data_IF_565268079220
#
_entry.id   IF_565268079220
#
_cell.length_a   1.000
_cell.length_b   1.000
_cell.length_c   1.000
_cell.angle_alpha   90.00
_cell.angle_beta   90.00
_cell.angle_gamma   90.00
#
_symmetry.space_group_name_H-M   'P 1'
#
loop_
_entity.id
_entity.type
_entity.pdbx_description
1 polymer ?
#
# COMPACT_ATOMS: atom_id res chain seq x y z
N UNK A 1 5.74 -12.10 29.32
CA UNK A 1 5.26 -11.13 30.30
C UNK A 1 4.42 -11.27 31.26
N UNK A 2 4.42 -10.91 32.47
CA UNK A 2 3.80 -11.17 33.89
C UNK A 2 3.92 -9.99 35.11
N UNK A 3 2.65 -10.24 35.77
CA UNK A 3 2.75 -8.88 37.00
C UNK A 3 3.20 -10.26 38.10
N UNK A 4 3.91 -10.03 39.01
CA UNK A 4 4.62 -10.56 39.99
C UNK A 4 4.00 -9.66 41.61
N UNK A 5 4.02 -10.77 42.19
CA UNK A 5 3.44 -10.15 43.35
C UNK A 5 4.76 -10.90 44.78
N UNK A 6 5.52 -9.97 45.55
CA UNK A 6 5.87 -10.98 46.36
C UNK A 6 5.32 -11.50 47.62
N UNK A 7 5.69 -12.23 48.34
CA UNK A 7 4.95 -12.88 49.38
C UNK A 7 5.15 -12.27 50.97
N UNK A 8 4.69 -10.59 51.56
CA UNK A 8 5.27 -9.99 52.53
C UNK A 8 5.91 -10.54 53.65
N UNK A 9 5.37 -11.90 54.16
CA UNK A 9 6.23 -13.32 55.12
C UNK A 9 7.62 -13.10 54.76
N UNK A 10 8.36 -12.72 53.93
CA UNK A 10 9.64 -13.11 53.21
C UNK A 10 11.07 -12.19 54.09
N UNK A 11 10.99 -12.53 55.55
CA UNK A 11 11.77 -11.75 56.50
C UNK A 11 13.54 -12.31 55.07
N UNK A 12 13.90 -10.69 55.25
CA UNK A 12 14.97 -10.90 54.26
C UNK A 12 15.60 -11.51 52.93
N UNK A 13 14.56 -10.91 52.21
CA UNK A 13 14.64 -11.64 50.89
C UNK A 13 14.20 -10.80 50.15
N UNK A 14 15.25 -10.44 49.05
CA UNK A 14 14.68 -10.19 47.77
C UNK A 14 15.23 -10.28 46.44
N UNK A 15 14.00 -10.30 45.60
CA UNK A 15 14.18 -10.65 44.39
C UNK A 15 15.36 -9.83 43.53
N UNK A 16 16.26 -10.09 42.89
CA UNK A 16 16.93 -9.53 42.53
C UNK A 16 16.76 -9.80 40.58
N UNK A 17 17.23 -8.94 39.86
CA UNK A 17 17.27 -9.16 37.91
C UNK A 17 18.11 -10.16 37.71
N UNK A 18 17.73 -10.66 36.88
CA UNK A 18 18.72 -12.05 36.42
C UNK A 18 18.41 -13.25 37.54
N UNK A 19 17.81 -13.61 38.56
CA UNK A 19 17.38 -14.39 39.16
C UNK A 19 16.87 -15.67 38.21
N UNK A 20 17.43 -16.87 38.76
CA UNK A 20 16.87 -18.24 38.54
C UNK A 20 15.81 -18.58 39.51
N UNK A 21 14.35 -18.98 39.31
CA UNK A 21 13.56 -19.15 39.78
C UNK A 21 13.07 -20.52 39.05
N UNK A 22 11.70 -21.33 40.26
CA UNK A 22 11.49 -22.31 39.22
C UNK A 22 9.45 -21.48 39.30
N UNK A 23 9.25 -21.81 37.83
CA UNK A 23 8.16 -21.31 37.87
C UNK A 23 6.86 -22.58 37.74
N UNK A 24 5.60 -22.25 38.82
CA UNK A 24 4.54 -23.17 38.59
C UNK A 24 3.50 -23.19 37.94
N UNK A 25 3.08 -23.65 36.91
CA UNK A 25 1.91 -23.22 36.29
C UNK A 25 0.66 -24.66 36.17
N UNK A 26 -0.11 -24.72 36.38
CA UNK A 26 -0.93 -26.43 36.44
C UNK A 26 -0.03 -27.16 37.30
N UNK A 27 0.72 -28.63 36.16
CA UNK A 27 0.64 -29.55 36.20
C UNK A 27 2.62 -29.32 36.40
N UNK A 28 2.99 -28.47 35.87
CA UNK A 28 4.05 -28.28 35.32
C UNK A 28 5.52 -27.41 36.30
N UNK A 29 6.29 -28.32 36.35
CA UNK A 29 7.44 -27.12 37.06
C UNK A 29 8.59 -26.66 35.70
N UNK A 30 9.10 -25.73 35.66
CA UNK A 30 9.97 -25.13 34.80
C UNK A 30 10.66 -24.10 35.13
N UNK A 31 12.42 -24.33 35.30
CA UNK A 31 13.32 -22.99 35.80
C UNK A 31 13.09 -22.04 34.73
N UNK A 32 13.41 -20.47 35.67
CA UNK A 32 12.77 -19.68 34.63
C UNK A 32 13.61 -18.00 35.08
N UNK A 33 14.42 -17.48 33.99
CA UNK A 33 15.15 -16.15 34.29
C UNK A 33 14.14 -15.41 34.68
N UNK A 34 14.26 -14.39 35.50
CA UNK A 34 13.70 -13.35 35.40
C UNK A 34 14.08 -12.09 35.37
N UNK A 35 13.11 -11.56 34.46
CA UNK A 35 13.76 -10.01 34.35
C UNK A 35 12.72 -9.03 34.92
N UNK A 36 13.25 -7.71 35.84
CA UNK A 36 12.86 -6.84 36.31
C UNK A 36 12.44 -5.60 35.45
N UNK A 37 11.27 -5.13 35.80
CA UNK A 37 10.83 -3.52 35.55
C UNK A 37 11.70 -2.48 36.06
N UNK A 38 12.92 -1.80 35.77
CA UNK A 38 13.65 -0.46 36.06
C UNK A 38 13.81 -0.53 37.48
N UNK A 39 13.99 -1.76 38.33
CA UNK A 39 14.17 -1.96 39.66
C UNK A 39 15.33 -2.92 39.60
N UNK A 40 16.42 -2.90 40.32
CA UNK A 40 17.14 -3.70 40.59
C UNK A 40 16.81 -4.96 41.28
N UNK A 41 15.85 -4.90 42.42
CA UNK A 41 15.52 -5.79 42.92
C UNK A 41 13.98 -5.34 43.62
N UNK A 42 12.91 -6.32 43.91
CA UNK A 42 11.39 -6.08 44.43
C UNK A 42 11.70 -6.81 45.50
N UNK A 43 11.28 -5.75 46.83
CA UNK A 43 10.96 -6.53 48.07
C UNK A 43 9.94 -7.00 48.94
N UNK A 44 9.85 -7.82 50.05
CA UNK A 44 8.42 -8.42 50.32
C UNK A 44 7.03 -7.80 50.04
N UNK A 45 6.48 -8.01 49.82
CA UNK A 45 5.09 -7.85 49.55
C UNK A 45 5.18 -6.55 48.48
N UNK A 46 6.01 -6.16 47.74
CA UNK A 46 6.04 -5.45 46.81
C UNK A 46 5.53 -6.29 45.58
N UNK A 47 4.67 -5.38 44.50
CA UNK A 47 4.10 -6.11 42.92
C UNK A 47 4.57 -5.28 42.14
N UNK A 48 5.34 -5.92 40.97
CA UNK A 48 5.44 -5.37 39.72
C UNK A 48 5.40 -6.26 38.44
N UNK A 49 6.04 -5.66 37.04
CA UNK A 49 6.25 -6.44 35.96
C UNK A 49 7.71 -6.85 35.66
N UNK A 50 7.52 -7.88 35.21
CA UNK A 50 8.31 -8.62 34.82
C UNK A 50 8.17 -9.54 33.23
N UNK A 51 9.43 -9.87 33.03
CA UNK A 51 9.47 -10.86 31.95
C UNK A 51 10.19 -12.13 32.69
N UNK A 52 9.75 -13.34 32.25
CA UNK A 52 10.09 -14.41 32.81
C UNK A 52 10.58 -15.42 31.33
N UNK A 53 12.08 -15.31 31.11
CA UNK A 53 12.68 -16.19 30.16
C UNK A 53 12.62 -17.76 30.25
N UNK A 54 12.08 -18.81 29.50
CA UNK A 54 12.08 -19.95 29.44
C UNK A 54 13.25 -20.48 28.50
N UNK A 55 13.64 -21.39 29.18
CA UNK A 55 14.57 -22.03 27.99
C UNK A 55 13.56 -23.48 26.98
N UNK A 56 12.73 -23.60 27.24
CA UNK A 56 11.78 -24.69 26.81
C UNK A 56 10.67 -23.92 26.34
N UNK A 57 9.83 -24.30 25.84
CA UNK A 57 8.57 -23.79 24.79
C UNK A 57 7.59 -24.04 25.87
N UNK A 58 6.47 -23.47 26.92
CA UNK A 58 5.61 -23.09 27.37
C UNK A 58 4.32 -22.34 27.22
N UNK A 59 2.87 -23.44 26.99
CA UNK A 59 1.59 -23.11 26.74
C UNK A 59 0.89 -22.40 27.99
N UNK A 60 0.69 -20.94 27.71
CA UNK A 60 0.08 -20.18 28.78
C UNK A 60 -1.06 -19.65 28.23
N UNK A 61 -2.07 -19.21 28.90
CA UNK A 61 -2.81 -18.44 28.75
C UNK A 61 -2.48 -17.13 29.33
N UNK A 62 -3.11 -16.30 28.57
CA UNK A 62 -3.45 -14.51 29.11
C UNK A 62 -4.47 -14.94 30.58
N UNK A 63 -4.48 -14.46 31.72
CA UNK A 63 -5.19 -14.32 33.02
C UNK A 63 -4.67 -15.42 34.14
N UNK A 64 -3.82 -16.54 33.62
CA UNK A 64 -3.37 -17.18 34.18
C UNK A 64 -2.34 -17.15 35.15
N UNK A 65 -2.46 -17.68 36.26
CA UNK A 65 -1.87 -17.67 37.78
C UNK A 65 -0.64 -18.72 37.93
N UNK A 66 0.33 -17.60 38.68
CA UNK A 66 1.86 -19.27 38.51
C UNK A 66 2.06 -18.56 40.04
N UNK A 67 3.13 -19.84 40.39
CA UNK A 67 3.80 -19.69 41.40
C UNK A 67 5.40 -19.30 41.61
N UNK A 68 6.22 -18.54 41.97
CA UNK A 68 7.82 -19.00 42.04
C UNK A 68 8.27 -19.20 43.43
N UNK A 69 9.30 -20.14 42.93
CA UNK A 69 9.90 -20.55 44.25
C UNK A 69 11.37 -20.81 44.05
N UNK A 70 12.08 -20.31 45.16
CA UNK A 70 13.68 -20.36 44.95
C UNK A 70 14.15 -21.95 44.38
N UNK A 71 15.05 -22.05 43.61
CA UNK A 71 15.78 -23.56 43.83
C UNK A 71 16.37 -24.13 44.74
N UNK A 72 17.33 -23.29 45.55
CA UNK A 72 17.79 -23.85 47.24
C UNK A 72 17.77 -23.32 48.00
N UNK A 73 17.50 -22.99 49.08
CA UNK A 73 16.70 -24.07 49.42
C UNK A 73 15.03 -23.64 49.09
N UNK A 74 14.23 -24.77 48.73
CA UNK A 74 13.31 -24.83 47.96
C UNK A 74 12.07 -23.90 48.79
N UNK A 75 11.94 -22.62 48.67
CA UNK A 75 10.85 -21.76 48.90
C UNK A 75 10.17 -20.95 48.40
N UNK A 76 8.93 -21.36 48.50
CA UNK A 76 7.69 -19.89 48.08
C UNK A 76 8.09 -18.66 48.08
N UNK A 77 8.63 -17.61 47.16
CA UNK A 77 8.96 -16.42 47.09
C UNK A 77 7.74 -15.66 46.62
N UNK A 78 6.37 -16.13 45.88
CA UNK A 78 5.75 -15.21 45.63
C UNK A 78 5.01 -16.21 44.22
N UNK A 79 3.98 -15.36 43.61
CA UNK A 79 3.30 -15.60 42.07
C UNK A 79 3.07 -14.59 41.95
N UNK A 80 2.04 -14.51 40.87
CA UNK A 80 1.48 -13.42 39.72
C UNK A 80 0.59 -14.00 38.35
N UNK A 81 0.12 -13.23 37.79
CA UNK A 81 -0.57 -13.19 36.60
C UNK A 81 -0.26 -13.00 35.43
N UNK A 82 0.05 -13.84 34.27
CA UNK A 82 0.28 -13.94 32.99
C UNK A 82 -0.25 -12.87 32.72
N UNK A 83 0.26 -11.76 31.52
CA UNK A 83 -0.72 -10.23 31.05
C UNK A 83 -0.05 -10.38 29.68
N UNK A 84 0.94 -11.06 29.12
CA UNK A 84 1.51 -11.09 27.89
C UNK A 84 1.95 -12.81 27.60
N UNK A 85 1.46 -13.77 27.58
CA UNK A 85 2.32 -14.61 27.20
C UNK A 85 2.87 -15.26 25.93
N UNK A 86 2.54 -14.05 24.99
CA UNK A 86 3.78 -14.37 23.67
C UNK A 86 4.43 -12.89 23.58
N UNK A 87 4.57 -11.96 24.53
CA UNK A 87 5.88 -10.98 24.92
C UNK A 87 6.73 -11.29 24.04
N UNK A 88 7.12 -10.58 22.98
CA UNK A 88 8.47 -10.92 22.61
C UNK A 88 9.75 -10.03 23.92
N UNK A 89 11.44 -10.98 23.63
CA UNK A 89 12.29 -10.26 24.44
C UNK A 89 12.47 -8.73 24.52
N UNK A 90 12.60 -7.95 25.29
CA UNK A 90 12.36 -6.47 25.27
C UNK A 90 13.26 -6.48 26.77
N UNK A 91 13.63 -4.49 26.81
CA UNK A 91 14.15 -4.16 27.94
C UNK A 91 13.04 -3.74 28.39
N UNK A 92 12.98 -3.10 30.00
CA UNK A 92 12.21 -2.61 30.43
C UNK A 92 12.80 -1.07 30.31
N UNK A 93 13.36 -0.53 29.55
CA UNK A 93 14.39 0.66 29.30
C UNK A 93 12.96 1.95 29.21
N UNK A 94 11.89 1.08 28.59
CA UNK A 94 10.80 1.89 28.25
C UNK A 94 9.65 2.25 28.90
N UNK A 95 9.36 3.53 29.33
CA UNK A 95 8.21 3.90 30.23
C UNK A 95 7.22 3.02 29.23
N UNK A 96 6.91 3.18 28.17
CA UNK A 96 6.06 2.70 27.69
C UNK A 96 5.30 0.51 27.40
N UNK A 97 6.29 0.25 27.51
CA UNK A 97 6.28 -1.29 28.04
C UNK A 97 5.87 -1.39 29.24
N UNK A 98 5.66 -0.41 30.11
CA UNK A 98 5.11 -0.74 31.65
C UNK A 98 3.61 -0.03 31.48
N UNK A 99 3.29 0.83 30.86
CA UNK A 99 2.20 1.20 30.37
C UNK A 99 1.49 0.17 29.53
N UNK A 100 2.16 -0.29 29.08
CA UNK A 100 0.66 -1.21 27.95
C UNK A 100 0.85 -2.43 28.81
N UNK A 101 1.86 -2.76 29.93
CA UNK A 101 1.78 -3.97 30.44
C UNK A 101 0.51 -3.67 32.06
N UNK A 102 0.01 -2.32 32.38
CA UNK A 102 -0.37 -1.96 33.41
C UNK A 102 -2.19 -2.10 32.50
N UNK A 103 -2.22 -1.54 31.30
CA UNK A 103 -3.18 -2.03 30.78
C UNK A 103 -3.53 -3.58 30.70
N UNK A 104 -2.52 -4.03 30.10
CA UNK A 104 -3.00 -5.61 29.97
C UNK A 104 -3.85 -5.84 31.14
N UNK A 105 -3.19 -6.08 32.39
CA UNK A 105 -3.06 -6.30 33.75
C UNK A 105 -4.63 -6.10 33.99
N UNK A 106 -5.73 -5.47 33.38
CA UNK A 106 -6.91 -5.28 33.87
C UNK A 106 -7.63 -6.35 33.38
N UNK A 107 -7.07 -6.90 32.54
CA UNK A 107 -7.89 -8.13 31.79
C UNK A 107 -9.18 -7.52 30.73
N UNK A 108 -9.13 -5.81 30.72
CA UNK A 108 -10.16 -5.82 29.66
C UNK A 108 -10.13 -5.75 28.51
N UNK A 109 -10.98 -6.36 27.68
CA UNK A 109 -11.19 -7.25 26.55
C UNK A 109 -10.88 -6.07 25.76
N UNK A 110 -11.59 -5.02 25.59
CA UNK A 110 -10.85 -3.69 25.12
C UNK A 110 -9.23 -3.26 24.41
N UNK A 111 -8.97 -3.07 25.65
CA UNK A 111 -7.64 -2.78 26.31
C UNK A 111 -6.67 -3.74 25.20
N UNK A 112 -7.18 -5.43 26.16
CA UNK A 112 -6.45 -6.35 25.40
C UNK A 112 -6.30 -6.00 24.16
N UNK A 113 -7.22 -5.98 22.93
CA UNK A 113 -7.03 -5.83 21.72
C UNK A 113 -6.63 -4.91 21.12
N UNK A 114 -6.40 -3.81 22.02
CA UNK A 114 -5.61 -2.51 21.38
C UNK A 114 -4.32 -2.37 21.69
N UNK A 115 -3.82 -3.32 22.55
CA UNK A 115 -2.68 -3.37 23.15
C UNK A 115 -1.83 -4.59 22.21
N UNK A 116 -2.59 -5.21 21.89
CA UNK A 116 -2.25 -6.22 20.65
C UNK A 116 -1.93 -5.80 19.42
N UNK A 117 -2.62 -5.52 19.00
CA UNK A 117 -2.39 -4.46 17.82
C UNK A 117 -1.45 -3.36 17.57
N UNK A 118 -0.84 -2.80 18.76
CA UNK A 118 0.15 -1.91 19.56
C UNK A 118 1.39 -2.71 18.99
N UNK A 119 1.67 -3.77 19.42
CA UNK A 119 2.48 -4.59 19.69
C UNK A 119 2.83 -5.80 18.74
N UNK A 120 2.10 -6.15 17.58
CA UNK A 120 2.19 -6.96 16.21
C UNK A 120 2.02 -5.83 14.94
N UNK A 121 1.23 -4.37 15.12
CA UNK A 121 0.71 -3.69 14.36
C UNK A 121 -0.11 -4.09 13.40
N UNK A 122 -0.70 -4.96 12.70
CA UNK A 122 -1.33 -6.27 12.54
C UNK A 122 -1.58 -7.12 12.53
N UNK A 123 -2.93 -7.93 13.09
CA UNK A 123 -3.00 -9.08 13.06
C UNK A 123 -4.08 -9.98 12.01
N UNK A 124 -3.98 -11.53 11.94
CA UNK A 124 -4.68 -11.89 11.56
C UNK A 124 -5.92 -12.37 12.43
N UNK A 125 -7.14 -11.91 12.07
CA UNK A 125 -8.69 -12.24 12.95
C UNK A 125 -8.62 -13.42 13.72
N UNK A 126 -8.03 -14.31 13.52
CA UNK A 126 -8.23 -15.70 13.88
C UNK A 126 -6.88 -16.03 14.58
N UNK A 127 -5.95 -15.04 14.97
CA UNK A 127 -4.68 -15.18 15.74
C UNK A 127 -5.22 -14.28 16.81
N UNK A 128 -5.81 -13.23 17.00
CA UNK A 128 -5.94 -12.48 18.43
C UNK A 128 -6.28 -13.12 19.28
N UNK A 129 -5.52 -12.57 19.87
CA UNK A 129 -5.97 -13.35 21.24
C UNK A 129 -5.83 -14.58 21.63
N UNK A 130 -5.62 -15.38 20.65
CA UNK A 130 -5.40 -16.85 20.67
C UNK A 130 -5.00 -17.58 22.28
N UNK A 131 -4.09 -17.05 22.51
CA UNK A 131 -3.62 -17.59 24.04
C UNK A 131 -4.57 -16.66 25.22
N UNK A 132 -5.75 -16.94 25.30
CA UNK A 132 -6.13 -16.06 26.31
C UNK A 132 -7.84 -17.08 26.72
N UNK A 133 -8.16 -16.89 27.41
CA UNK A 133 -9.64 -17.37 27.97
C UNK A 133 -11.05 -16.63 27.30
N UNK A 134 -10.58 -15.83 26.38
CA UNK A 134 -12.13 -15.60 26.09
C UNK A 134 -12.53 -15.77 24.95
N UNK A 135 -14.14 -16.13 24.90
CA UNK A 135 -14.74 -17.09 23.70
C UNK A 135 -14.64 -16.32 21.89
N UNK A 136 -14.33 -17.19 21.10
CA UNK A 136 -14.13 -16.55 19.53
C UNK A 136 -15.47 -14.90 19.58
N UNK A 137 -16.15 -15.27 19.92
CA UNK A 137 -17.39 -14.67 19.97
C UNK A 137 -17.61 -13.00 20.53
N UNK A 138 -16.67 -12.96 22.03
CA UNK A 138 -17.05 -12.08 22.64
C UNK A 138 -15.69 -11.07 22.00
N UNK A 139 -14.46 -12.09 21.51
CA UNK A 139 -13.45 -11.54 21.19
C UNK A 139 -13.84 -10.38 19.31
N UNK A 140 -14.63 -10.99 19.18
CA UNK A 140 -15.86 -10.75 17.84
C UNK A 140 -16.75 -9.43 18.13
N UNK A 141 -17.18 -9.27 18.49
CA UNK A 141 -18.20 -8.34 19.53
C UNK A 141 -17.07 -7.01 19.78
N UNK A 142 -16.40 -7.09 20.79
CA UNK A 142 -15.75 -6.24 20.74
C UNK A 142 -14.87 -5.65 19.69
N UNK A 143 -14.41 -6.27 19.18
CA UNK A 143 -13.88 -5.74 17.72
C UNK A 143 -14.74 -5.36 16.62
N UNK A 144 -16.32 -5.42 16.61
CA UNK A 144 -17.22 -4.79 15.96
C UNK A 144 -17.36 -3.05 16.40
N UNK A 145 -17.77 -3.08 17.63
CA UNK A 145 -17.59 -1.88 18.78
C UNK A 145 -16.70 -1.26 18.32
N UNK A 146 -14.97 -1.55 18.80
CA UNK A 146 -14.11 -0.90 18.16
C UNK A 146 -13.78 -0.18 16.68
N UNK A 147 -14.07 -1.24 16.02
CA UNK A 147 -14.03 -0.85 14.50
C UNK A 147 -15.38 0.25 14.05
N UNK A 148 -16.40 0.27 15.20
CA UNK A 148 -17.77 1.38 15.25
C UNK A 148 -17.07 2.55 15.56
N UNK A 149 -16.35 2.56 16.66
CA UNK A 149 -15.43 3.34 17.44
C UNK A 149 -14.78 4.15 16.20
N UNK A 150 -14.11 4.04 15.60
CA UNK A 150 -12.93 4.11 14.61
C UNK A 150 -11.50 4.07 15.31
N UNK A 151 -11.76 2.92 16.00
CA UNK A 151 -10.44 2.97 17.08
C UNK A 151 -9.41 1.57 16.79
N UNK A 152 -9.32 1.36 15.88
CA UNK A 152 -9.49 -0.01 14.86
C UNK A 152 -9.71 -0.19 13.38
N UNK A 153 -8.82 -0.32 12.74
CA UNK A 153 -8.88 -0.78 10.94
C UNK A 153 -9.34 -2.02 10.95
N UNK A 154 -10.23 -2.72 10.07
CA UNK A 154 -10.54 -4.21 9.55
C UNK A 154 -10.47 -4.40 8.05
N UNK A 155 -9.92 -5.03 7.97
CA UNK A 155 -10.31 -5.75 6.45
C UNK A 155 -11.12 -7.18 6.29
N UNK A 156 -10.81 -8.10 5.17
CA UNK A 156 -11.59 -8.77 5.60
C UNK A 156 -11.16 -10.06 5.95
N UNK A 157 -9.50 -9.84 6.55
CA UNK A 157 -8.58 -11.00 7.25
C UNK A 157 -8.13 -10.52 8.51
N UNK A 158 -7.76 -9.36 8.70
CA UNK A 158 -6.38 -8.80 9.06
C UNK A 158 -7.36 -7.45 9.93
N UNK A 159 -6.64 -7.61 11.22
CA UNK A 159 -7.23 -6.09 12.13
C UNK A 159 -5.35 -5.21 12.17
N UNK A 160 -5.56 -4.11 12.28
CA UNK A 160 -4.53 -3.37 12.05
C UNK A 160 -4.91 -1.60 12.99
N UNK A 161 -3.85 -1.98 13.59
CA UNK A 161 -3.45 -0.77 14.66
C UNK A 161 -4.02 0.66 13.57
N UNK A 162 -5.03 1.85 14.32
CA UNK A 162 -5.72 2.92 13.90
C UNK A 162 -4.12 3.84 13.64
N UNK A 163 -3.15 4.05 14.44
CA UNK A 163 -2.29 4.86 13.94
C UNK A 163 -0.87 5.03 13.20
N UNK A 164 -0.83 3.49 13.22
CA UNK A 164 -0.04 2.71 12.00
C UNK A 164 -0.66 3.15 10.72
N UNK A 165 -1.78 2.95 11.14
CA UNK A 165 -3.04 2.79 9.69
C UNK A 165 -2.91 4.07 8.49
N UNK A 166 -3.28 5.35 9.65
CA UNK A 166 -3.07 6.47 9.34
C UNK A 166 -1.66 7.23 9.40
N UNK A 167 -0.39 6.76 9.45
CA UNK A 167 1.18 6.89 8.99
C UNK A 167 1.27 6.47 7.93
N UNK A 168 0.89 4.97 7.90
CA UNK A 168 0.83 4.38 5.97
C UNK A 168 -0.08 5.41 5.52
N UNK A 169 -1.56 5.93 5.33
CA UNK A 169 -1.90 6.65 4.32
C UNK A 169 -1.40 7.97 4.46
N UNK A 170 -0.54 8.15 5.24
CA UNK A 170 0.18 9.40 4.84
C UNK A 170 1.51 9.50 4.35
N UNK A 171 2.57 8.39 4.73
CA UNK A 171 3.68 7.83 3.87
C UNK A 171 3.23 7.61 2.38
N UNK A 172 2.37 6.97 2.33
CA UNK A 172 1.58 7.03 0.81
C UNK A 172 1.66 7.83 0.16
N UNK A 173 0.76 9.12 0.56
CA UNK A 173 0.53 10.30 0.04
C UNK A 173 1.73 11.38 -0.31
N UNK A 174 2.93 11.32 0.99
CA UNK A 174 3.60 11.68 0.60
C UNK A 174 4.80 11.17 -0.53
N UNK A 175 4.37 9.91 -0.75
CA UNK A 175 5.13 9.06 -2.05
C UNK A 175 4.98 9.38 -2.95
N UNK A 176 3.31 9.53 -3.27
CA UNK A 176 2.80 9.32 -4.39
C UNK A 176 3.33 11.11 -4.88
N UNK A 177 3.48 12.56 -3.72
CA UNK A 177 3.48 13.32 -4.31
C UNK A 177 4.91 14.19 -4.59
N UNK A 178 5.47 13.32 -3.96
CA UNK A 178 7.37 13.13 -4.57
C UNK A 178 7.08 12.56 -5.68
N UNK A 179 6.74 11.16 -6.21
CA UNK A 179 6.66 10.69 -7.50
C UNK A 179 6.31 11.98 -8.44
N UNK A 180 5.39 12.57 -8.41
CA UNK A 180 4.85 13.87 -9.18
C UNK A 180 5.95 15.05 -9.38
N UNK A 181 6.69 15.02 -7.63
CA UNK A 181 7.65 16.14 -8.10
C UNK A 181 8.93 15.48 -8.80
N UNK A 182 8.93 14.53 -9.26
CA UNK A 182 10.09 14.04 -9.92
C UNK A 182 9.68 13.79 -11.66
N UNK A 183 8.56 13.80 -11.79
CA UNK A 183 7.85 13.52 -13.22
C UNK A 183 6.63 14.11 -12.79
N UNK A 184 7.05 15.55 -12.66
CA UNK A 184 5.58 16.68 -13.13
C UNK A 184 4.75 16.38 -14.51
N UNK A 185 5.03 15.49 -15.63
CA UNK A 185 4.13 15.36 -16.85
C UNK A 185 3.75 14.30 -16.56
N UNK A 186 4.09 13.36 -15.86
CA UNK A 186 3.04 12.26 -15.34
C UNK A 186 1.85 12.57 -15.01
N UNK A 187 0.87 11.64 -15.59
CA UNK A 187 -0.82 11.78 -14.83
C UNK A 187 -0.93 10.45 -13.60
N UNK A 188 -0.08 9.73 -13.71
CA UNK A 188 -0.03 8.63 -13.06
C UNK A 188 0.97 7.67 -12.47
N UNK A 189 1.13 7.00 -11.77
CA UNK A 189 2.13 5.83 -11.86
C UNK A 189 1.54 4.04 -11.39
N UNK A 190 2.49 3.55 -11.78
CA UNK A 190 2.05 1.84 -11.77
C UNK A 190 1.88 1.61 -10.51
N UNK A 191 0.52 0.71 -9.88
CA UNK A 191 0.88 0.36 -8.77
C UNK A 191 1.82 -0.64 -7.93
N UNK A 192 2.37 -1.64 -8.53
CA UNK A 192 3.09 -2.35 -8.34
C UNK A 192 4.31 -1.58 -8.24
N UNK A 193 4.74 -0.02 -8.48
CA UNK A 193 5.12 0.15 -7.81
C UNK A 193 5.79 0.97 -6.62
N UNK A 194 4.37 1.16 -6.56
CA UNK A 194 3.99 1.83 -4.95
C UNK A 194 3.96 0.51 -4.06
N UNK A 195 3.51 -0.75 -3.97
CA UNK A 195 4.05 -1.93 -3.42
C UNK A 195 5.34 -2.57 -3.35
N UNK A 196 6.06 -1.48 -4.08
CA UNK A 196 7.55 -2.16 -3.34
C UNK A 196 8.01 -1.34 -3.09
N UNK A 197 7.68 -0.07 -2.72
CA UNK A 197 7.74 0.80 -1.65
C UNK A 197 7.49 0.72 -0.59
N UNK A 198 6.14 -0.20 -0.24
CA UNK A 198 5.37 -0.48 1.09
C UNK A 198 5.23 -2.33 1.48
N UNK A 199 6.73 -2.62 0.67
CA UNK A 199 6.69 -4.37 0.99
C UNK A 199 6.61 -5.15 1.78
N UNK A 200 6.56 -3.78 3.30
CA UNK A 200 5.90 -4.56 4.52
C UNK A 200 5.04 -4.86 4.64
N UNK A 201 4.16 -4.09 3.64
CA UNK A 201 2.59 -4.55 3.80
C UNK A 201 2.32 -6.08 3.14
N UNK A 202 1.48 -6.36 3.55
CA UNK A 202 1.28 -7.76 2.66
C UNK A 202 0.22 -7.10 1.75
N UNK A 203 0.02 -8.03 0.70
CA UNK A 203 -0.69 -7.53 -0.46
C UNK A 203 -2.10 -7.16 -0.28
N UNK A 204 -2.71 -8.13 0.28
CA UNK A 204 -4.31 -7.68 1.02
C UNK A 204 -4.64 -6.44 1.78
N UNK A 205 -3.32 -6.11 2.72
CA UNK A 205 -3.35 -4.87 3.57
C UNK A 205 -2.74 -3.90 2.64
N UNK A 206 -2.27 -3.92 1.39
CA UNK A 206 -2.24 -2.64 0.77
C UNK A 206 -2.81 -2.49 -0.58
N UNK A 207 -3.59 -3.65 -0.98
CA UNK A 207 -4.99 -3.36 -1.61
C UNK A 207 -5.97 -2.35 -0.95
N UNK A 208 -6.31 -2.52 0.19
CA UNK A 208 -6.94 -1.86 1.19
C UNK A 208 -6.84 -0.29 1.35
N UNK A 209 -5.60 -0.40 1.64
CA UNK A 209 -5.13 1.19 1.58
C UNK A 209 -5.35 1.67 0.53
N UNK A 210 -5.13 1.69 -0.86
CA UNK A 210 -5.43 1.67 -2.05
C UNK A 210 -7.26 2.33 -2.02
N UNK A 211 -7.85 0.65 -1.47
CA UNK A 211 -9.35 1.29 -1.97
C UNK A 211 -9.97 2.11 -0.75
N UNK A 212 -8.81 2.45 0.59
CA UNK A 212 -9.61 3.12 1.46
C UNK A 212 -9.07 4.60 0.92
N UNK A 213 -7.88 4.59 0.00
CA UNK A 213 -7.74 6.40 -0.53
C UNK A 213 -8.43 6.87 -1.19
N UNK A 214 -8.88 5.51 -2.35
CA UNK A 214 -9.71 5.95 -3.59
C UNK A 214 -11.43 6.45 -2.47
N UNK A 215 -11.48 5.59 -1.81
CA UNK A 215 -12.99 6.03 -1.23
C UNK A 215 -13.09 7.17 -0.41
N UNK A 216 -12.12 8.07 -0.18
CA UNK A 216 -11.96 9.24 0.49
C UNK A 216 -11.56 10.11 -1.09
N UNK A 217 -11.73 10.28 -1.86
CA UNK A 217 -11.82 10.33 -3.33
C UNK A 217 -10.18 11.85 -2.93
N UNK A 218 -8.84 10.77 -2.79
CA UNK A 218 -7.43 11.60 -2.68
C UNK A 218 -7.33 10.91 -4.07
N UNK A 219 -7.43 9.48 -4.49
CA UNK A 219 -7.02 8.81 -5.68
C UNK A 219 -7.84 8.21 -6.39
N UNK A 220 -7.41 8.26 -7.66
CA UNK A 220 -7.73 7.11 -8.54
C UNK A 220 -7.53 6.04 -8.90
N UNK A 221 -7.90 4.96 -9.19
CA UNK A 221 -6.45 3.94 -9.93
C UNK A 221 -7.64 3.20 -11.00
N UNK A 222 -6.75 3.05 -11.75
CA UNK A 222 -7.29 2.91 -13.57
C UNK A 222 -6.41 2.09 -14.54
N UNK A 223 -6.62 0.62 -15.07
CA UNK A 223 -5.49 -0.25 -15.45
C UNK A 223 -4.72 -0.14 -14.48
N UNK A 224 -4.69 -0.58 -13.70
CA UNK A 224 -3.06 -0.44 -12.60
C UNK A 224 -2.53 0.60 -12.61
N UNK A 225 -2.73 2.38 -13.03
CA UNK A 225 -2.35 3.03 -12.64
C UNK A 225 -2.59 4.17 -11.56
N UNK A 226 -2.09 4.21 -10.65
CA UNK A 226 -2.54 5.16 -9.66
C UNK A 226 -2.24 6.74 -9.88
N UNK A 227 -3.34 7.70 -9.39
CA UNK A 227 -3.07 8.86 -10.05
C UNK A 227 -4.02 9.64 -9.01
N UNK A 228 -3.42 10.97 -8.43
CA UNK A 228 -4.32 11.77 -7.91
C UNK A 228 -5.42 12.51 -8.41
N UNK A 229 -6.83 12.94 -7.63
CA UNK A 229 -7.82 13.37 -8.23
C UNK A 229 -7.51 14.58 -8.46
N UNK A 230 -6.85 15.09 -7.43
CA UNK A 230 -7.02 16.82 -7.73
C UNK A 230 -5.78 17.35 -8.16
N UNK A 231 -4.91 16.42 -8.94
CA UNK A 231 -3.55 17.04 -9.65
C UNK A 231 -4.11 17.29 -11.23
N UNK A 232 -4.06 18.02 -11.76
CA UNK A 232 -3.41 18.32 -13.39
C UNK A 232 -2.20 18.27 -13.92
N UNK A 233 -1.63 18.08 -14.83
CA UNK A 233 -0.08 18.11 -14.92
C UNK A 233 0.24 19.82 -15.15
N UNK A 234 1.25 19.66 -14.16
CA UNK A 234 2.06 21.32 -14.24
C UNK A 234 2.89 21.33 -15.56
N UNK A 235 3.14 22.02 -16.61
CA UNK A 235 3.72 22.41 -17.62
C UNK A 235 4.64 23.33 -16.92
N UNK A 236 5.45 23.52 -16.99
CA UNK A 236 6.52 24.29 -16.86
C UNK A 236 7.27 25.28 -17.79
N UNK A 237 7.90 26.49 -17.74
CA UNK A 237 8.49 27.29 -18.30
C UNK A 237 8.61 26.52 -19.91
N UNK A 238 9.84 25.61 -19.45
CA UNK A 238 10.88 25.02 -20.22
C UNK A 238 9.72 23.89 -21.11
N UNK A 239 8.99 23.31 -20.20
CA UNK A 239 8.36 22.20 -20.86
C UNK A 239 7.44 23.29 -22.37
N UNK A 240 6.96 24.23 -21.97
CA UNK A 240 6.22 25.04 -23.08
C UNK A 240 6.87 25.05 -24.03
N UNK A 241 8.10 25.48 -24.47
CA UNK A 241 9.51 25.82 -25.33
C UNK A 241 9.30 24.30 -25.93
N UNK A 242 9.38 23.40 -25.47
CA UNK A 242 10.02 22.08 -26.09
C UNK A 242 8.61 21.56 -26.51
N UNK A 243 7.05 21.83 -26.12
CA UNK A 243 5.96 21.40 -26.55
C UNK A 243 5.52 22.39 -27.59
N UNK A 244 6.34 23.73 -27.80
CA UNK A 244 6.07 24.69 -28.74
C UNK A 244 7.67 23.86 -29.91
N UNK A 245 8.49 23.72 -29.67
CA UNK A 245 9.30 23.23 -30.52
C UNK A 245 8.37 22.04 -31.11
N UNK A 246 8.36 20.92 -30.70
CA UNK A 246 7.76 19.85 -30.77
C UNK A 246 6.44 20.21 -31.62
N UNK A 247 5.43 20.75 -31.42
CA UNK A 247 4.35 21.48 -32.55
C UNK A 247 4.77 22.05 -33.89
N UNK A 248 5.94 23.00 -33.71
CA UNK A 248 6.50 23.43 -34.92
C UNK A 248 6.72 22.36 -36.11
N UNK A 249 7.58 21.03 -35.75
CA UNK A 249 8.10 20.14 -35.97
C UNK A 249 7.05 19.85 -36.59
N UNK A 250 5.44 19.03 -36.26
CA UNK A 250 5.04 18.70 -36.77
C UNK A 250 3.89 19.63 -37.77
N UNK A 251 4.05 20.43 -37.31
CA UNK A 251 3.32 21.54 -38.23
C UNK A 251 4.24 22.07 -39.74
N UNK A 252 5.79 21.66 -39.41
CA UNK A 252 6.74 22.22 -40.87
C UNK A 252 6.12 21.09 -41.77
N UNK A 253 5.76 19.88 -40.84
CA UNK A 253 5.94 18.67 -41.86
C UNK A 253 4.61 17.67 -41.55
N UNK A 254 3.76 18.33 -42.19
CA UNK A 254 2.31 17.91 -42.21
C UNK A 254 1.89 16.44 -42.91
N UNK A 255 2.32 16.54 -44.27
CA UNK A 255 2.32 15.42 -44.85
C UNK A 255 3.77 14.44 -44.70
N UNK A 256 4.61 14.62 -44.31
CA UNK A 256 5.97 13.75 -43.79
C UNK A 256 6.24 13.69 -42.21
N UNK A 257 4.72 13.04 -41.77
CA UNK A 257 5.15 13.18 -40.03
C UNK A 257 6.48 12.25 -39.89
N UNK A 258 6.94 12.88 -38.73
CA UNK A 258 8.49 12.47 -38.39
C UNK A 258 7.70 11.15 -37.02
N UNK A 259 8.83 10.38 -36.78
CA UNK A 259 8.58 9.34 -36.21
C UNK A 259 9.16 9.54 -34.74
N UNK A 260 8.24 8.92 -33.36
CA UNK A 260 8.67 9.02 -31.91
C UNK A 260 10.49 9.02 -31.98
N UNK A 261 10.95 7.73 -32.71
CA UNK A 261 11.93 7.81 -31.68
C UNK A 261 12.73 9.01 -32.76
N UNK A 262 12.72 9.34 -33.97
CA UNK A 262 13.39 10.44 -34.58
C UNK A 262 13.44 11.55 -33.81
N UNK A 263 11.89 12.05 -33.17
CA UNK A 263 11.52 13.28 -32.29
C UNK A 263 12.59 13.19 -30.86
N UNK A 264 12.35 12.41 -30.19
CA UNK A 264 12.74 11.62 -29.37
C UNK A 264 14.59 11.64 -29.05
N UNK A 265 15.22 11.78 -30.55
CA UNK A 265 16.90 11.57 -30.44
C UNK A 265 16.84 13.52 -30.86
N UNK A 266 15.69 13.77 -31.56
CA UNK A 266 16.03 15.49 -31.62
C UNK A 266 16.02 16.44 -30.82
N UNK A 267 15.24 15.33 -30.03
CA UNK A 267 14.95 16.71 -28.42
C UNK A 267 15.12 15.81 -27.24
N UNK A 268 16.09 16.24 -26.80
CA UNK A 268 16.10 15.59 -25.30
C UNK A 268 15.09 16.10 -24.30
N UNK A 269 14.98 15.29 -23.58
CA UNK A 269 13.44 15.37 -22.35
C UNK A 269 12.07 14.61 -23.19
N UNK A 270 12.33 14.64 -25.10
CA UNK A 270 10.69 15.01 -25.51
C UNK A 270 10.27 14.05 -25.52
N UNK A 271 10.25 12.81 -24.80
CA UNK A 271 9.84 11.23 -24.64
C UNK A 271 8.58 11.83 -23.97
N UNK A 272 9.06 11.86 -22.14
CA UNK A 272 7.90 12.35 -21.32
C UNK A 272 7.02 13.16 -22.51
N UNK A 273 7.61 14.45 -22.56
CA UNK A 273 6.01 15.54 -23.60
C UNK A 273 5.72 14.93 -24.36
N UNK A 274 5.90 13.93 -25.53
CA UNK A 274 5.21 12.88 -26.39
C UNK A 274 4.26 12.44 -25.66
N UNK A 275 4.98 11.38 -24.64
CA UNK A 275 4.15 10.58 -23.81
C UNK A 275 2.47 11.32 -23.44
N UNK A 276 2.68 12.74 -22.69
CA UNK A 276 1.88 13.91 -22.32
C UNK A 276 0.59 14.38 -23.45
N UNK A 277 1.64 14.66 -24.25
CA UNK A 277 0.79 15.33 -25.47
C UNK A 277 -0.18 14.15 -25.96
N UNK A 278 0.08 13.05 -26.41
CA UNK A 278 -0.50 12.02 -26.76
C UNK A 278 -1.71 11.15 -25.84
N UNK A 279 -1.37 11.34 -24.31
CA UNK A 279 -1.97 11.33 -23.27
C UNK A 279 -3.35 12.73 -23.40
N UNK A 280 -3.03 13.65 -23.41
CA UNK A 280 -3.88 14.63 -23.69
C UNK A 280 -4.56 15.02 -24.74
N UNK A 281 -4.27 13.36 -26.03
CA UNK A 281 -5.05 13.68 -27.15
C UNK A 281 -4.57 14.95 -28.47
N UNK A 282 -3.48 15.54 -27.41
CA UNK A 282 -3.02 16.77 -29.19
C UNK A 282 -2.46 16.03 -30.11
N UNK A 283 -1.50 14.74 -29.74
CA UNK A 283 -0.85 14.29 -30.68
C UNK A 283 -1.36 13.06 -30.82
N UNK A 284 -1.87 12.40 -32.12
CA UNK A 284 -1.99 10.95 -32.69
C UNK A 284 -0.84 10.20 -33.20
N UNK A 285 -0.84 8.81 -31.95
CA UNK A 285 0.30 8.24 -32.02
C UNK A 285 -0.44 7.11 -33.29
N UNK A 286 -0.05 6.77 -34.47
CA UNK A 286 -0.49 5.75 -35.10
C UNK A 286 0.68 4.82 -35.45
N UNK A 287 0.37 3.86 -36.23
CA UNK A 287 1.25 2.79 -36.24
C UNK A 287 2.67 2.59 -36.86
N UNK A 288 3.68 1.84 -36.55
CA UNK A 288 5.15 2.52 -37.12
C UNK A 288 5.56 3.23 -36.11
N UNK A 289 4.90 3.88 -34.59
CA UNK A 289 5.63 5.06 -33.92
C UNK A 289 4.77 6.62 -34.77
N UNK A 290 4.57 6.48 -35.68
CA UNK A 290 4.30 7.98 -36.64
C UNK A 290 3.82 8.85 -35.71
N UNK A 291 3.86 10.40 -35.54
CA UNK A 291 3.00 11.12 -34.59
C UNK A 291 2.57 12.33 -35.40
N UNK A 292 1.44 12.62 -35.07
CA UNK A 292 0.41 13.55 -36.10
C UNK A 292 0.11 14.38 -34.99
N UNK A 293 -0.23 15.59 -35.48
CA UNK A 293 -0.96 16.56 -34.66
C UNK A 293 -2.12 16.11 -34.21
N UNK A 294 -3.51 16.17 -33.46
CA UNK A 294 -4.52 15.75 -33.77
C UNK A 294 -5.48 16.56 -34.69
N UNK A 295 -5.03 17.66 -34.66
CA UNK A 295 -5.56 18.73 -35.58
C UNK A 295 -5.73 18.21 -37.32
N UNK A 296 -4.47 17.83 -37.68
CA UNK A 296 -4.21 17.26 -38.47
C UNK A 296 -4.75 15.64 -39.54
N UNK A 297 -4.70 15.27 -38.20
CA UNK A 297 -5.60 13.88 -38.23
C UNK A 297 -7.03 14.02 -38.54
N UNK A 298 -7.74 14.98 -37.69
CA UNK A 298 -9.08 15.03 -37.85
C UNK A 298 -9.07 15.63 -39.34
N UNK A 299 -8.54 16.88 -40.03
CA UNK A 299 -8.48 17.15 -41.33
C UNK A 299 -8.36 16.12 -42.20
N UNK A 300 -7.49 15.03 -42.04
CA UNK A 300 -7.44 13.83 -43.21
C UNK A 300 -8.65 12.78 -43.42
N UNK A 301 -8.82 12.61 -41.67
CA UNK A 301 -9.66 11.94 -41.49
C UNK A 301 -10.89 12.49 -41.84
N UNK A 302 -11.27 13.45 -41.45
CA UNK A 302 -12.79 14.11 -42.74
C UNK A 302 -12.57 14.00 -43.96
N UNK A 303 -11.63 14.80 -44.75
CA UNK A 303 -11.48 13.97 -46.25
C UNK A 303 -11.90 12.92 -46.51
N UNK A 304 -10.97 11.90 -46.02
CA UNK A 304 -11.45 10.28 -46.11
C UNK A 304 -12.66 10.09 -46.07
N UNK A 305 -13.57 10.86 -45.16
CA UNK A 305 -14.80 10.27 -44.53
C UNK A 305 -15.56 11.14 -45.90
N UNK A 306 -15.48 12.24 -46.30
CA UNK A 306 -16.07 12.62 -47.39
C UNK A 306 -16.21 12.14 -48.56
N UNK A 307 -15.34 11.92 -48.83
CA UNK A 307 -14.56 10.88 -50.24
C UNK A 307 -15.40 9.45 -50.04
N UNK A 308 -15.67 9.07 -49.25
CA UNK A 308 -15.87 7.90 -49.09
C UNK A 308 -17.68 7.43 -48.70
N UNK A 309 -18.18 8.94 -48.59
CA UNK A 309 -19.75 9.11 -48.38
C UNK A 309 -20.46 9.26 -49.82
N UNK A 310 -19.24 9.55 -50.63
CA UNK A 310 -19.62 10.02 -52.00
C UNK A 310 -19.71 8.66 -53.26
N UNK A 311 -18.19 8.26 -52.80
CA UNK A 311 -18.18 7.02 -53.84
C UNK A 311 -17.71 5.69 -53.16
N UNK A 312 -18.21 5.52 -52.04
CA UNK A 312 -18.99 4.31 -51.50
C UNK A 312 -17.85 3.50 -50.92
N UNK A 313 -16.35 3.39 -51.99
CA UNK A 313 -14.93 2.96 -51.29
C UNK A 313 -13.64 3.80 -51.46
N UNK A 314 -12.70 3.68 -50.83
CA UNK A 314 -11.39 4.43 -51.48
C UNK A 314 -10.09 3.32 -51.38
N UNK A 315 -9.21 3.26 -52.56
CA UNK A 315 -8.00 2.43 -52.72
C UNK A 315 -7.02 3.26 -52.20
N UNK A 316 -5.75 2.69 -51.43
CA UNK A 316 -4.58 3.25 -51.40
C UNK A 316 -4.17 4.19 -52.31
N UNK A 317 -4.43 4.17 -53.37
CA UNK A 317 -4.08 5.13 -54.36
C UNK A 317 -4.51 6.43 -54.37
N UNK A 318 -6.24 6.14 -54.34
CA UNK A 318 -7.09 7.47 -54.17
C UNK A 318 -6.72 8.74 -52.77
N UNK A 319 -6.38 7.37 -51.92
CA UNK A 319 -5.51 8.08 -50.69
C UNK A 319 -4.59 9.19 -51.01
N UNK A 320 -3.77 8.63 -51.42
CA UNK A 320 -2.53 9.05 -51.94
C UNK A 320 -2.88 10.61 -52.88
N UNK A 321 -3.91 10.35 -53.56
CA UNK A 321 -4.02 11.86 -54.65
C UNK A 321 -4.77 12.48 -53.37
N UNK A 322 -5.80 11.66 -53.14
CA UNK A 322 -6.53 12.81 -52.02
C UNK A 322 -6.23 13.76 -50.87
N UNK A 323 -4.89 13.13 -50.39
CA UNK A 323 -3.93 13.53 -48.96
C UNK A 323 -2.56 13.50 -49.25
N UNK A 324 -1.96 13.47 -50.56
CA UNK A 324 -0.78 13.90 -51.29
C UNK A 324 0.35 13.72 -50.26
N UNK A 325 0.11 12.51 -49.51
CA UNK A 325 1.07 11.95 -48.45
C UNK A 325 1.60 10.92 -48.88
N UNK A 326 3.06 10.35 -48.43
CA UNK A 326 4.20 9.17 -49.20
C UNK A 326 3.07 8.07 -48.85
N UNK A 327 3.28 7.00 -49.49
CA UNK A 327 2.59 5.41 -48.95
C UNK A 327 3.43 5.11 -47.84
N UNK A 328 4.16 5.24 -47.58
CA UNK A 328 4.18 5.20 -45.91
C UNK A 328 3.46 5.66 -44.66
N UNK A 329 3.01 6.75 -44.77
CA UNK A 329 2.15 6.97 -43.77
C UNK A 329 0.65 6.62 -43.75
N UNK A 330 0.25 6.03 -45.60
CA UNK A 330 -1.15 6.63 -45.88
C UNK A 330 -1.83 5.08 -44.87
N UNK A 331 -0.55 3.85 -45.20
CA UNK A 331 -1.45 2.35 -44.48
C UNK A 331 -1.56 2.98 -42.31
N UNK A 332 -0.73 3.34 -42.07
CA UNK A 332 -0.77 3.96 -41.01
C UNK A 332 -2.16 4.57 -40.44
N UNK A 333 -2.05 5.59 -41.14
CA UNK A 333 -3.18 6.03 -41.32
C UNK A 333 -4.37 5.69 -41.28
N UNK A 334 -5.03 4.54 -42.54
CA UNK A 334 -5.71 3.44 -42.68
C UNK A 334 -6.17 2.84 -41.25
N UNK A 335 -5.07 2.08 -41.19
CA UNK A 335 -4.87 0.89 -39.76
C UNK A 335 -5.48 2.23 -38.19
N UNK A 336 -5.43 3.05 -38.04
CA UNK A 336 -6.08 4.12 -37.25
C UNK A 336 -7.35 4.06 -36.99
N UNK A 337 -7.96 4.85 -38.32
CA UNK A 337 -9.40 4.73 -38.85
C UNK A 337 -10.38 3.45 -38.21
N UNK A 338 -9.37 1.91 -38.62
CA UNK A 338 -9.85 0.89 -38.56
C UNK A 338 -10.09 0.58 -36.82
N UNK A 339 -9.03 0.77 -36.42
CA UNK A 339 -8.88 0.61 -34.80
C UNK A 339 -10.18 1.70 -34.16
N UNK A 340 -10.05 2.66 -34.60
CA UNK A 340 -11.70 3.47 -34.25
C UNK A 340 -12.77 3.01 -34.68
N UNK A 341 -12.86 2.05 -35.55
CA UNK A 341 -14.02 1.53 -36.27
C UNK A 341 -14.97 2.51 -37.30
N UNK A 342 -13.89 3.35 -37.70
CA UNK A 342 -14.39 4.54 -38.38
C UNK A 342 -14.62 3.93 -40.27
N UNK A 343 -13.51 3.21 -40.37
CA UNK A 343 -13.28 2.25 -42.00
C UNK A 343 -12.90 1.06 -41.16
N UNK A 344 -13.54 -0.37 -42.69
CA UNK A 344 -13.20 -1.42 -42.47
C UNK A 344 -12.54 -1.71 -43.92
N UNK A 345 -11.49 -2.90 -43.87
CA UNK A 345 -11.02 -3.53 -44.95
C UNK A 345 -11.89 -4.19 -45.74
N UNK A 346 -12.14 -4.10 -47.31
CA UNK A 346 -12.94 -5.09 -47.72
C UNK A 346 -11.33 -5.16 -48.78
N UNK A 347 -10.74 -6.23 -49.00
CA UNK A 347 -9.61 -6.56 -49.59
C UNK A 347 -8.62 -5.48 -49.84
N UNK A 348 -8.57 -5.04 -51.41
CA UNK A 348 -8.06 -3.72 -51.30
C UNK A 348 -8.47 -2.38 -51.50
N UNK A 349 -9.47 -2.39 -51.02
CA UNK A 349 -10.07 -0.92 -50.20
C UNK A 349 -10.79 -0.63 -49.15
N UNK A 350 -10.83 0.65 -48.66
CA UNK A 350 -11.15 1.08 -47.17
C UNK A 350 -13.00 1.39 -47.24
N UNK A 351 -13.98 0.95 -47.09
CA UNK A 351 -15.16 1.51 -46.69
C UNK A 351 -15.31 1.78 -45.25
N UNK A 352 -16.86 2.95 -45.34
CA UNK A 352 -17.28 3.27 -44.59
C UNK A 352 -17.52 2.09 -43.55
N UNK A 353 -17.59 2.37 -41.67
CA UNK A 353 -17.83 1.07 -41.16
C UNK A 353 -19.37 1.76 -40.77
N UNK A 354 -20.69 0.61 -40.97
CA UNK A 354 -21.94 1.85 -41.06
C UNK A 354 -23.02 2.08 -39.93
N UNK A 355 -22.15 2.05 -38.88
CA UNK A 355 -22.81 2.80 -37.62
C UNK A 355 -21.88 4.25 -37.24
N UNK A 356 -21.83 5.15 -37.63
CA UNK A 356 -22.44 6.72 -37.21
C UNK A 356 -23.31 7.12 -36.68
N UNK A 357 -23.72 6.46 -35.90
CA UNK A 357 -24.73 7.33 -34.52
C UNK A 357 -24.52 7.26 -33.40
#
# INVERSE_FOLDING_TARGET
DVRIQLLPRLKKYSLTNSSELFFFTGTKEILTKVILNQKEYFEPGETGFAQLRFKEPLATYLGDRFILRTPSPPKTIGGGLIVDPLAHKHHFKDKYTVNLLRKRAKLDLGELILTELIKNIFIKKDNLLINSNYAYSEIREVVELLKKEGEIITTNSWLIDKNYWQEQKTKFMNRLNQEYELYPLQTGFPSNKFQSYFYYLKPEIFNYLIDSLINTDKIGLKKGIIFLLSRKPKISSQQKVLISKIFNILKDNPTNPPNEKTLISQIAGGKEIIDFLIQEREIIKLSDGILLESKNYDIMKNKLIDFLKINGTISIAQVRELLGISRKYIIPLLNKMDEEKITQRKENVRILKTKLG
#
